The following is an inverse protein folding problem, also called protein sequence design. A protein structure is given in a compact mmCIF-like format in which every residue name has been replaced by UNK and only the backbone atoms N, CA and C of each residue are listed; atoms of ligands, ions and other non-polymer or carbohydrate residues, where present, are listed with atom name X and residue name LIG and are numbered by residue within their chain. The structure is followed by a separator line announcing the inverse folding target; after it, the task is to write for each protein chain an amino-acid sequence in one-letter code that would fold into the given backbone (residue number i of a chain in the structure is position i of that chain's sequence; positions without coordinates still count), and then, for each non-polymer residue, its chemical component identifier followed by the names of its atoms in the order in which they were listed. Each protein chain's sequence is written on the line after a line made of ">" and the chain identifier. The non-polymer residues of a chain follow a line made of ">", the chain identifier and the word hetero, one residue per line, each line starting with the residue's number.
data_IF_756766626023
#
_entry.id   IF_756766626023
#
_cell.length_a   1.000
_cell.length_b   1.000
_cell.length_c   1.000
_cell.angle_alpha   90.00
_cell.angle_beta   90.00
_cell.angle_gamma   90.00
#
_symmetry.space_group_name_H-M   'P 1'
#
loop_
_entity.id
_entity.type
_entity.pdbx_description
1 polymer ?
#
# COMPACT_ATOMS: atom_id res chain seq x y z
N UNK A 1 22.83 10.35 23.43
CA UNK A 1 21.24 10.06 24.05
C UNK A 1 20.33 9.97 22.60
N UNK A 2 20.10 10.51 21.77
CA UNK A 2 19.08 10.11 20.15
C UNK A 2 20.18 9.40 19.69
N UNK A 3 21.63 9.87 19.53
CA UNK A 3 21.99 9.21 18.07
C UNK A 3 22.34 7.71 18.47
N UNK A 4 22.44 7.42 20.06
CA UNK A 4 22.59 5.80 19.82
C UNK A 4 21.19 5.54 20.01
N UNK A 5 20.29 5.62 20.32
CA UNK A 5 18.70 4.93 19.77
C UNK A 5 19.22 4.85 18.65
N UNK A 6 18.25 6.18 17.71
CA UNK A 6 18.88 5.99 16.20
C UNK A 6 19.69 4.87 15.61
N UNK A 7 21.24 4.73 16.29
CA UNK A 7 21.84 3.68 15.98
C UNK A 7 21.32 2.16 16.27
N UNK A 8 20.82 2.04 17.20
CA UNK A 8 20.16 0.70 17.54
C UNK A 8 18.94 0.50 17.18
N UNK A 9 18.34 1.24 16.64
CA UNK A 9 17.25 1.05 15.49
C UNK A 9 17.67 0.71 14.26
N UNK A 10 18.54 1.81 13.78
CA UNK A 10 18.95 1.42 12.30
C UNK A 10 19.31 -0.03 12.43
N UNK A 11 20.45 -0.69 13.45
CA UNK A 11 20.59 -1.86 13.21
C UNK A 11 19.92 -2.89 13.68
N UNK A 12 18.62 -2.85 13.97
CA UNK A 12 17.65 -3.73 14.04
C UNK A 12 16.52 -3.73 13.21
N UNK A 13 16.79 -2.84 11.98
CA UNK A 13 15.68 -2.42 10.94
C UNK A 13 15.99 -3.85 10.16
N UNK A 14 15.24 -4.04 9.80
CA UNK A 14 15.77 -6.03 8.66
C UNK A 14 15.71 -7.14 9.69
N UNK A 15 15.99 -6.89 10.94
CA UNK A 15 16.75 -8.02 12.04
C UNK A 15 15.64 -8.37 12.62
N UNK A 16 14.52 -7.98 13.48
CA UNK A 16 13.45 -7.80 14.14
C UNK A 16 12.24 -7.03 13.75
N UNK A 17 11.12 -7.21 14.01
CA UNK A 17 10.13 -6.28 13.05
C UNK A 17 10.11 -5.15 14.71
N UNK A 18 9.91 -3.95 14.06
CA UNK A 18 9.98 -2.46 15.24
C UNK A 18 8.44 -2.41 15.24
N UNK A 19 7.66 -1.85 15.93
CA UNK A 19 6.42 -1.04 16.08
C UNK A 19 6.55 0.13 17.25
N UNK A 20 6.21 1.25 16.56
CA UNK A 20 6.02 2.37 17.27
C UNK A 20 4.30 2.55 18.02
N UNK A 21 4.00 3.06 18.72
CA UNK A 21 2.54 3.41 19.33
C UNK A 21 2.89 4.40 19.89
N UNK A 22 2.26 5.81 19.38
CA UNK A 22 2.06 7.36 20.16
C UNK A 22 1.18 7.73 20.65
N UNK A 23 0.90 7.99 21.75
CA UNK A 23 -0.30 7.82 22.53
C UNK A 23 -0.28 9.75 23.29
N UNK A 24 1.00 10.24 23.00
CA UNK A 24 1.28 11.36 23.63
C UNK A 24 2.30 12.10 22.56
N UNK A 25 2.28 13.15 23.01
CA UNK A 25 3.58 14.21 21.87
C UNK A 25 5.06 13.30 21.93
N UNK A 26 5.30 13.65 20.85
CA UNK A 26 6.46 13.10 20.39
C UNK A 26 6.86 13.78 18.89
N UNK A 27 7.86 14.87 19.82
CA UNK A 27 8.07 16.17 18.94
C UNK A 27 9.46 15.97 18.70
N UNK A 28 9.97 16.87 17.70
CA UNK A 28 11.61 17.36 17.30
C UNK A 28 12.23 15.83 17.08
N UNK A 29 13.76 15.43 17.82
CA UNK A 29 13.97 14.08 17.83
C UNK A 29 13.64 13.14 18.31
N UNK A 30 12.47 13.32 19.50
CA UNK A 30 11.88 12.03 18.79
C UNK A 30 10.56 11.87 17.81
N UNK A 31 10.46 12.54 17.25
CA UNK A 31 9.51 12.15 15.84
C UNK A 31 10.33 11.71 14.90
N UNK A 32 11.45 11.32 14.77
CA UNK A 32 12.35 10.76 13.73
C UNK A 32 12.01 9.12 14.57
N UNK A 33 12.31 8.71 15.53
CA UNK A 33 11.50 7.28 15.84
C UNK A 33 10.51 6.41 14.90
N UNK A 34 9.05 6.82 15.10
CA UNK A 34 8.01 6.08 13.83
C UNK A 34 8.74 5.73 12.97
N UNK A 35 9.53 7.02 12.28
CA UNK A 35 10.14 7.10 10.92
C UNK A 35 11.11 6.17 10.28
N UNK A 36 11.50 5.51 11.71
CA UNK A 36 12.76 4.39 11.81
C UNK A 36 12.33 2.82 12.45
N UNK A 37 11.00 3.07 12.22
CA UNK A 37 9.71 1.57 13.00
C UNK A 37 9.75 1.55 11.68
N UNK A 38 8.78 -0.22 11.60
CA UNK A 38 8.66 -0.81 10.80
C UNK A 38 7.13 -0.56 10.39
N UNK A 39 6.21 0.15 11.80
CA UNK A 39 4.96 0.21 11.55
C UNK A 39 4.55 1.01 12.80
N UNK A 40 3.69 2.40 12.32
CA UNK A 40 3.48 2.79 13.52
C UNK A 40 1.83 3.14 13.96
N UNK A 41 1.87 3.36 14.77
CA UNK A 41 -0.02 3.62 15.50
C UNK A 41 0.34 4.77 16.44
N UNK A 42 -0.84 5.49 16.07
CA UNK A 42 -1.19 6.96 16.81
C UNK A 42 -2.25 7.07 17.33
N UNK A 43 -2.44 7.47 18.65
CA UNK A 43 -3.72 7.96 19.30
C UNK A 43 -4.40 9.27 18.63
N UNK A 44 -5.96 9.34 17.95
CA UNK A 44 -6.70 9.87 17.46
C UNK A 44 -6.73 11.56 18.13
N UNK A 45 -6.71 11.93 19.15
CA UNK A 45 -7.53 12.69 19.78
C UNK A 45 -5.97 13.50 20.16
N UNK A 46 -5.29 13.03 21.32
CA UNK A 46 -4.45 13.40 21.85
C UNK A 46 -2.99 13.27 21.76
N UNK A 47 -2.74 12.33 20.57
CA UNK A 47 -1.05 11.86 20.20
C UNK A 47 -0.53 13.17 19.39
N UNK A 48 0.20 13.30 19.17
CA UNK A 48 1.12 14.63 18.37
C UNK A 48 2.22 13.81 18.02
N UNK A 49 2.76 13.94 16.68
CA UNK A 49 3.68 13.65 15.92
C UNK A 49 4.24 14.86 15.01
N UNK A 50 5.42 15.23 15.33
CA UNK A 50 5.85 16.16 14.19
C UNK A 50 7.62 16.16 14.77
N UNK A 51 8.67 16.79 13.81
CA UNK A 51 9.98 17.27 13.68
C UNK A 51 9.53 18.84 14.71
N UNK A 52 8.91 19.43 13.25
CA UNK A 52 8.91 21.08 13.73
C UNK A 52 7.39 20.84 13.83
N UNK A 53 7.19 21.71 15.01
CA UNK A 53 6.15 22.35 15.75
C UNK A 53 5.00 23.08 14.81
N UNK A 54 3.66 22.94 14.63
CA UNK A 54 2.70 23.54 13.71
C UNK A 54 2.81 24.90 13.72
N UNK A 55 3.08 25.82 14.82
CA UNK A 55 2.75 26.90 15.21
C UNK A 55 4.91 27.16 14.77
N UNK A 56 5.71 26.80 14.78
CA UNK A 56 6.99 26.98 13.73
C UNK A 56 6.89 26.64 12.25
N UNK A 57 6.17 26.33 11.96
CA UNK A 57 5.98 26.50 10.57
C UNK A 57 5.75 27.72 9.79
N UNK A 58 7.09 28.29 8.48
CA UNK A 58 6.17 29.48 7.96
C UNK A 58 5.27 29.45 7.09
N UNK A 59 4.22 30.32 7.64
CA UNK A 59 3.17 30.89 6.45
C UNK A 59 1.76 30.03 7.53
N UNK A 60 1.89 28.80 8.41
CA UNK A 60 0.91 28.17 9.44
C UNK A 60 0.03 28.87 9.94
N UNK A 61 0.57 30.39 10.51
CA UNK A 61 -0.71 31.52 11.02
C UNK A 61 -1.59 31.60 9.83
N UNK A 62 -1.21 31.35 8.85
CA UNK A 62 -2.63 32.05 7.80
C UNK A 62 -3.54 30.43 7.76
N UNK A 63 -2.62 29.40 7.11
CA UNK A 63 -3.44 27.96 6.68
C UNK A 63 -3.82 27.16 8.06
N UNK A 64 -3.19 28.12 9.67
CA UNK A 64 -3.35 26.46 10.64
C UNK A 64 -3.81 25.64 10.25
N UNK A 65 -2.77 25.03 9.43
CA UNK A 65 -2.66 23.13 9.71
C UNK A 65 -2.39 22.53 10.84
N UNK A 66 -2.84 21.51 11.39
CA UNK A 66 -2.18 20.74 12.49
C UNK A 66 -1.63 19.62 11.91
N UNK A 67 -0.21 19.83 11.27
CA UNK A 67 0.81 18.90 11.09
C UNK A 67 1.06 17.83 11.67
N UNK A 68 0.57 17.85 13.04
CA UNK A 68 0.90 17.34 14.04
C UNK A 68 -0.11 15.90 14.44
N UNK A 69 -1.32 16.50 14.17
CA UNK A 69 -2.23 15.83 14.20
C UNK A 69 -2.13 13.69 13.52
N UNK A 70 -3.01 13.46 14.26
CA UNK A 70 -2.98 11.71 14.17
C UNK A 70 -3.59 11.97 12.44
N UNK A 71 -4.42 12.28 12.10
CA UNK A 71 -4.94 12.29 10.60
C UNK A 71 -4.02 13.19 9.67
N UNK A 72 -3.49 13.64 9.21
CA UNK A 72 -2.30 15.01 9.05
C UNK A 72 -1.23 13.54 8.68
N UNK A 73 -0.48 12.78 9.62
CA UNK A 73 0.43 11.87 9.97
C UNK A 73 0.06 10.22 8.78
N UNK A 74 -1.49 10.26 9.13
CA UNK A 74 -1.92 9.33 8.23
C UNK A 74 -2.30 8.95 6.66
N UNK A 75 -3.28 10.44 6.56
CA UNK A 75 -3.64 10.42 5.11
C UNK A 75 -2.57 11.24 4.64
N UNK A 76 -1.44 12.12 5.02
CA UNK A 76 -0.87 13.43 3.97
C UNK A 76 0.84 12.89 4.44
N UNK A 77 1.01 12.69 5.23
CA UNK A 77 2.51 12.28 5.47
C UNK A 77 3.22 10.57 4.88
N UNK A 78 1.69 10.13 5.13
CA UNK A 78 2.41 8.19 5.43
C UNK A 78 3.28 7.65 6.23
N UNK A 79 3.24 8.29 7.40
CA UNK A 79 4.14 7.49 8.65
C UNK A 79 3.33 6.87 9.21
N UNK A 80 1.72 7.12 9.80
CA UNK A 80 1.01 6.45 10.46
C UNK A 80 0.57 5.61 9.79
N UNK A 81 0.53 4.17 9.92
CA UNK A 81 -0.42 2.97 9.31
C UNK A 81 -2.07 2.79 10.10
N UNK A 82 -2.09 3.57 11.60
CA UNK A 82 -3.16 3.24 12.12
C UNK A 82 -3.10 3.79 13.08
N UNK A 83 -4.61 5.11 13.01
CA UNK A 83 -4.77 5.59 13.72
C UNK A 83 -6.12 5.12 14.56
N UNK A 84 -6.37 4.96 15.91
CA UNK A 84 -7.51 4.85 16.46
C UNK A 84 -7.49 5.09 18.06
N UNK A 85 -8.53 4.87 18.69
CA UNK A 85 -8.34 4.93 20.04
C UNK A 85 -7.22 3.79 21.02
N UNK A 86 -7.00 4.46 22.20
CA UNK A 86 -5.77 3.80 23.17
C UNK A 86 -6.01 1.61 23.17
N UNK A 87 -7.38 1.61 23.36
CA UNK A 87 -7.68 0.47 23.28
C UNK A 87 -7.32 -0.53 22.20
N UNK A 88 -8.11 0.07 21.30
CA UNK A 88 -8.29 -0.32 19.63
C UNK A 88 -7.09 -0.28 19.46
N UNK A 89 -6.15 0.44 19.33
CA UNK A 89 -4.21 0.42 18.95
C UNK A 89 -3.51 -0.91 19.52
N UNK A 90 -3.67 -1.37 21.21
CA UNK A 90 -3.63 -2.18 21.69
C UNK A 90 -3.72 -3.74 20.79
N UNK A 91 -4.85 -3.44 20.76
CA UNK A 91 -5.82 -4.84 19.75
C UNK A 91 -4.71 -4.89 18.70
N UNK A 92 -4.91 -3.82 17.96
CA UNK A 92 -4.21 -3.83 16.67
C UNK A 92 -2.67 -4.20 16.29
N UNK A 93 -1.84 -3.60 17.17
CA UNK A 93 -0.31 -3.97 17.65
C UNK A 93 -0.91 -5.83 17.93
N UNK A 94 -1.75 -6.02 18.89
CA UNK A 94 -1.87 -7.32 18.69
C UNK A 94 -2.09 -8.52 18.01
N UNK A 95 -2.64 -7.73 16.86
CA UNK A 95 -3.69 -8.52 15.87
C UNK A 95 -2.40 -8.22 14.48
N UNK A 96 -1.42 -7.31 14.48
CA UNK A 96 -0.40 -6.93 13.43
C UNK A 96 0.97 -8.37 14.25
N UNK A 97 1.13 -8.34 15.38
CA UNK A 97 2.43 -8.87 15.82
C UNK A 97 1.78 -10.54 15.50
N UNK A 98 0.70 -11.18 15.38
CA UNK A 98 0.35 -12.82 15.15
C UNK A 98 0.79 -12.84 13.75
N UNK A 99 0.78 -11.60 12.79
CA UNK A 99 0.96 -11.73 11.71
C UNK A 99 2.42 -12.08 11.41
N UNK A 100 3.66 -11.50 12.16
CA UNK A 100 5.21 -11.24 11.95
C UNK A 100 5.28 -12.34 12.20
N UNK A 101 6.76 -12.46 12.01
CA UNK A 101 7.67 -13.57 12.57
C UNK A 101 8.06 -13.14 13.52
N UNK A 102 9.28 -13.72 14.84
CA UNK A 102 9.99 -13.08 15.42
C UNK A 102 11.05 -12.10 14.99
N UNK A 103 11.75 -12.69 13.87
CA UNK A 103 12.90 -12.16 13.46
C UNK A 103 13.66 -12.50 12.07
N UNK A 104 14.20 -11.96 11.29
CA UNK A 104 14.65 -12.10 9.92
C UNK A 104 15.01 -13.54 9.46
N UNK A 105 15.37 -14.48 10.60
CA UNK A 105 16.06 -15.67 10.06
C UNK A 105 14.69 -17.09 10.73
N UNK A 106 13.44 -16.62 11.16
CA UNK A 106 12.32 -17.25 11.55
C UNK A 106 11.23 -17.46 10.19
N UNK A 107 10.80 -18.17 9.79
CA UNK A 107 9.88 -18.51 9.11
C UNK A 107 8.76 -17.48 9.33
N UNK A 108 7.68 -17.48 7.94
CA UNK A 108 6.73 -16.30 7.93
C UNK A 108 6.14 -17.27 9.26
N UNK A 109 5.48 -16.26 9.82
CA UNK A 109 4.31 -16.62 10.75
C UNK A 109 3.11 -17.90 10.39
N UNK A 110 3.15 -18.62 10.90
CA UNK A 110 1.67 -19.49 10.90
C UNK A 110 1.02 -20.25 12.03
N UNK A 111 -0.20 -20.15 11.78
CA UNK A 111 -1.51 -20.40 12.47
C UNK A 111 -1.71 -22.05 12.30
N UNK A 112 -1.02 -22.56 13.35
CA UNK A 112 -1.41 -23.99 13.20
C UNK A 112 -3.44 -24.83 13.01
N UNK A 113 -3.69 -24.18 14.11
CA UNK A 113 -5.58 -24.12 13.92
C UNK A 113 -5.93 -23.47 12.95
N UNK A 114 -5.39 -23.12 11.70
CA UNK A 114 -6.36 -22.75 10.69
C UNK A 114 -7.97 -23.80 10.23
N UNK A 115 -8.75 -23.18 10.22
CA UNK A 115 -10.08 -23.75 9.68
C UNK A 115 -10.45 -23.53 8.87
N UNK A 116 -10.32 -22.14 7.87
CA UNK A 116 -10.54 -22.21 6.67
C UNK A 116 -10.18 -23.30 5.91
N UNK A 117 -10.82 -23.33 4.37
CA UNK A 117 -10.79 -24.05 3.22
C UNK A 117 -10.24 -23.33 2.46
N UNK A 118 -8.89 -23.91 1.92
CA UNK A 118 -8.44 -23.45 0.88
C UNK A 118 -9.20 -23.30 -1.17
N UNK A 119 -9.67 -23.94 -0.63
CA UNK A 119 -10.80 -24.77 -1.92
C UNK A 119 -11.97 -24.32 -1.83
N UNK A 120 -12.64 -23.26 -1.05
CA UNK A 120 -13.97 -22.05 -1.27
C UNK A 120 -13.55 -21.39 -2.31
N UNK A 121 -15.33 -21.92 -3.12
CA UNK A 121 -15.34 -20.91 -4.06
C UNK A 121 -16.05 -19.65 -3.30
N UNK A 122 -15.75 -18.42 -3.85
CA UNK A 122 -16.37 -17.20 -3.40
C UNK A 122 -16.53 -16.73 -4.73
N UNK A 123 -17.60 -16.81 -5.56
CA UNK A 123 -18.10 -15.89 -6.38
C UNK A 123 -18.34 -14.71 -6.66
N UNK A 124 -18.52 -13.88 -5.23
CA UNK A 124 -18.25 -12.60 -4.83
C UNK A 124 -17.05 -11.74 -5.06
N UNK A 125 -15.58 -12.19 -5.33
CA UNK A 125 -14.34 -11.37 -5.67
C UNK A 125 -14.65 -11.15 -6.50
N UNK A 126 -15.55 -11.56 -7.72
CA UNK A 126 -15.14 -10.88 -8.93
C UNK A 126 -15.83 -9.61 -9.19
N UNK A 127 -16.69 -9.52 -8.11
CA UNK A 127 -17.39 -7.76 -7.84
C UNK A 127 -16.52 -6.79 -7.07
N UNK A 128 -15.02 -7.60 -6.59
CA UNK A 128 -14.61 -6.24 -6.10
C UNK A 128 -13.57 -6.12 -6.54
N UNK A 129 -13.24 -5.80 -8.02
CA UNK A 129 -11.99 -5.58 -8.77
C UNK A 129 -11.74 -3.89 -8.45
N UNK A 130 -12.85 -3.22 -8.29
CA UNK A 130 -12.76 -1.71 -7.91
C UNK A 130 -12.45 -1.71 -6.21
N UNK A 131 -12.57 -2.20 -5.51
CA UNK A 131 -11.93 -1.98 -3.93
C UNK A 131 -11.06 -3.54 -3.57
N UNK A 132 -10.13 -3.18 -4.18
CA UNK A 132 -9.03 -4.56 -3.42
C UNK A 132 -8.54 -4.82 -1.73
N UNK A 133 -8.98 -3.41 -1.35
CA UNK A 133 -9.17 -4.10 0.17
C UNK A 133 -10.41 -5.19 0.98
N UNK A 134 -11.56 -5.39 0.00
CA UNK A 134 -12.71 -6.08 -0.08
C UNK A 134 -12.61 -7.36 -0.60
N UNK A 135 -11.84 -7.30 -1.65
CA UNK A 135 -10.97 -8.76 -2.43
C UNK A 135 -10.32 -9.31 -1.55
N UNK A 136 -8.81 -8.98 -1.24
CA UNK A 136 -8.51 -9.24 -0.40
C UNK A 136 -8.78 -9.92 1.17
N UNK A 137 -9.75 -9.75 1.76
CA UNK A 137 -10.20 -9.55 3.04
C UNK A 137 -11.42 -11.06 2.56
N UNK A 138 -12.20 -11.14 1.45
CA UNK A 138 -12.69 -12.09 1.34
C UNK A 138 -11.96 -13.48 0.84
N UNK A 139 -10.92 -12.94 0.29
CA UNK A 139 -9.25 -14.06 -0.15
C UNK A 139 -8.59 -14.63 1.31
N UNK A 140 -8.78 -13.93 2.19
CA UNK A 140 -7.99 -14.02 3.53
C UNK A 140 -8.52 -15.22 4.44
N UNK A 141 -8.00 -15.92 5.20
CA UNK A 141 -9.02 -16.50 6.26
C UNK A 141 -9.60 -15.99 7.16
N UNK A 142 -10.65 -16.79 7.60
CA UNK A 142 -11.73 -16.44 8.70
C UNK A 142 -12.15 -14.76 7.71
N UNK A 143 -11.67 -14.18 6.65
CA UNK A 143 -11.90 -12.42 6.32
C UNK A 143 -10.68 -11.78 6.79
N UNK A 144 -9.91 -12.19 7.63
CA UNK A 144 -8.91 -11.27 7.95
C UNK A 144 -7.91 -10.80 7.22
N UNK A 145 -8.23 -9.40 7.08
CA UNK A 145 -7.29 -8.82 6.27
C UNK A 145 -6.68 -7.22 7.40
N UNK A 146 -5.36 -7.34 7.49
CA UNK A 146 -5.11 -6.21 8.17
C UNK A 146 -4.14 -5.64 7.26
N UNK A 147 -4.98 -4.37 6.85
CA UNK A 147 -4.54 -3.29 5.72
C UNK A 147 -3.64 -2.24 6.74
N UNK A 148 -3.03 -1.67 6.20
CA UNK A 148 -1.37 -0.59 6.33
C UNK A 148 -1.68 0.68 5.65
N UNK A 149 -1.12 1.88 6.55
CA UNK A 149 -1.55 2.75 5.96
C UNK A 149 -2.94 3.07 4.74
N UNK A 150 -3.82 2.50 5.69
CA UNK A 150 -5.34 2.84 4.70
C UNK A 150 -5.85 4.18 4.21
N UNK A 151 -5.44 5.20 5.22
CA UNK A 151 -5.47 6.62 4.55
C UNK A 151 -4.52 7.36 3.80
N UNK A 152 -3.63 6.42 3.42
CA UNK A 152 -2.35 6.98 2.84
C UNK A 152 -2.35 6.93 1.11
N UNK A 153 -2.29 7.36 0.28
CA UNK A 153 -2.44 6.36 -1.25
C UNK A 153 -3.23 5.89 -1.61
N UNK A 154 -4.60 6.10 -0.96
CA UNK A 154 -6.04 5.14 -0.89
C UNK A 154 -5.57 4.54 -2.67
N UNK A 155 -5.76 4.55 -3.22
CA UNK A 155 -5.20 4.02 -4.78
C UNK A 155 -4.32 2.94 -4.82
N UNK A 156 -3.22 2.52 -3.88
CA UNK A 156 -2.19 1.21 -3.31
C UNK A 156 -2.65 0.58 -1.92
N UNK A 157 -3.27 -0.74 -2.19
CA UNK A 157 -3.04 -1.40 -0.79
C UNK A 157 -2.37 -2.10 -0.39
N UNK A 158 -1.86 -2.06 0.95
CA UNK A 158 -0.85 -2.95 1.20
C UNK A 158 -1.72 -3.25 2.55
N UNK A 159 -0.83 -4.67 3.19
CA UNK A 159 -1.16 -5.49 4.21
C UNK A 159 -1.05 -6.87 3.96
N UNK A 160 -1.37 -7.65 5.29
CA UNK A 160 -1.34 -8.74 5.70
C UNK A 160 -3.02 -9.77 5.73
N UNK A 161 -2.25 -10.73 4.89
CA UNK A 161 -3.25 -12.00 5.29
C UNK A 161 -3.06 -13.00 5.76
N UNK A 162 -3.78 -13.86 6.13
CA UNK A 162 -3.62 -15.60 5.84
C UNK A 162 -4.07 -16.49 4.94
N UNK A 163 -3.34 -17.16 4.26
CA UNK A 163 -3.23 -18.47 3.50
C UNK A 163 -3.48 -19.76 3.78
N UNK A 164 -4.04 -20.31 4.38
CA UNK A 164 -4.33 -22.20 5.38
C UNK A 164 -3.39 -21.57 6.24
N UNK A 165 -3.09 -20.64 6.91
CA UNK A 165 -2.59 -20.05 8.27
C UNK A 165 -1.44 -19.29 7.70
N UNK A 166 -0.77 -19.67 7.25
CA UNK A 166 0.51 -19.03 6.36
C UNK A 166 0.32 -17.16 6.24
N UNK A 167 0.83 -16.49 6.57
CA UNK A 167 1.35 -15.13 6.54
C UNK A 167 1.74 -14.73 4.98
N UNK A 168 0.80 -14.05 4.53
CA UNK A 168 1.54 -13.46 3.04
C UNK A 168 1.07 -11.79 3.07
N UNK A 169 1.78 -10.92 2.83
CA UNK A 169 1.96 -9.62 2.10
C UNK A 169 0.80 -9.19 1.08
N UNK A 170 0.11 -8.12 1.03
CA UNK A 170 -0.35 -8.44 -0.33
C UNK A 170 -0.52 -6.53 -0.61
N UNK A 171 -0.21 -6.50 -2.41
CA UNK A 171 -0.21 -5.35 -2.37
C UNK A 171 -1.16 -5.10 -3.82
N UNK A 172 -2.04 -4.46 -3.60
CA UNK A 172 -2.79 -4.14 -4.63
C UNK A 172 -3.28 -2.86 -5.09
N UNK A 173 -3.92 -2.73 -6.32
CA UNK A 173 -4.42 -1.17 -6.78
C UNK A 173 -6.29 -1.36 -6.33
N UNK A 174 -6.02 -0.21 -5.98
CA UNK A 174 -7.64 0.18 -5.91
C UNK A 174 -8.29 1.45 -6.48
N UNK A 175 -9.08 1.16 -7.36
CA UNK A 175 -9.98 2.48 -8.09
C UNK A 175 -11.51 2.68 -7.55
N UNK A 176 -12.00 1.76 -5.93
CA UNK A 176 -12.75 2.43 -5.63
C UNK A 176 -12.76 1.67 -3.94
N UNK A 177 -13.25 3.20 -3.27
CA UNK A 177 -13.68 2.43 -1.97
C UNK A 177 -14.84 1.98 -1.89
N UNK A 178 -15.76 1.00 -0.95
CA UNK A 178 -16.80 0.60 -0.87
C UNK A 178 -17.57 0.93 0.56
N UNK A 179 -18.56 1.53 0.93
CA UNK A 179 -18.95 1.33 2.11
C UNK A 179 -19.46 0.06 2.76
N UNK A 180 -20.05 0.35 4.52
CA UNK A 180 -20.87 -1.29 4.76
C UNK A 180 -21.91 -1.68 4.24
N UNK A 181 -22.59 -1.04 3.25
CA UNK A 181 -23.42 -1.49 2.34
C UNK A 181 -23.35 -1.95 0.87
N UNK A 182 -21.62 -1.95 0.81
CA UNK A 182 -21.10 -2.54 -0.53
C UNK A 182 -21.33 -1.60 -1.53
N UNK A 183 -21.83 -0.01 -1.44
CA UNK A 183 -21.87 1.09 -2.04
C UNK A 183 -20.42 1.56 -2.57
N UNK A 184 -20.17 2.20 -3.65
CA UNK A 184 -19.21 2.89 -4.36
C UNK A 184 -19.36 4.11 -3.21
N UNK A 185 -18.50 4.51 -1.97
CA UNK A 185 -18.18 6.13 -1.48
C UNK A 185 -17.27 6.55 -2.02
N UNK A 186 -16.18 5.98 -2.15
CA UNK A 186 -15.27 7.17 -3.15
C UNK A 186 -14.88 6.41 -4.50
N UNK A 187 -14.28 7.32 -5.63
CA UNK A 187 -13.97 6.71 -6.98
C UNK A 187 -12.06 7.44 -6.80
N UNK A 188 -11.24 6.60 -6.94
CA UNK A 188 -9.91 6.17 -7.26
C UNK A 188 -9.51 6.56 -9.01
N UNK A 189 -8.55 7.20 -9.31
CA UNK A 189 -8.29 6.20 -10.44
C UNK A 189 -7.44 5.45 -10.56
N UNK A 190 -7.33 4.47 -11.03
CA UNK A 190 -6.50 2.94 -11.45
C UNK A 190 -5.17 3.44 -12.08
N UNK A 191 -4.09 3.95 -11.55
CA UNK A 191 -3.08 4.89 -11.56
C UNK A 191 -2.24 4.27 -11.11
N UNK A 192 -1.10 4.49 -11.21
CA UNK A 192 0.26 4.95 -10.13
C UNK A 192 0.56 6.06 -9.98
N UNK A 193 -0.04 6.51 -8.81
CA UNK A 193 0.98 7.67 -8.20
C UNK A 193 2.26 7.50 -7.39
N UNK A 194 3.14 8.85 -6.80
CA UNK A 194 4.17 8.76 -6.62
C UNK A 194 4.45 7.98 -5.09
N UNK A 195 3.40 8.29 -4.16
CA UNK A 195 2.96 8.20 -3.29
C UNK A 195 2.45 6.63 -2.96
N UNK A 196 1.56 6.17 -3.89
CA UNK A 196 1.60 4.42 -3.66
C UNK A 196 2.45 3.70 -4.11
N UNK A 197 3.46 3.95 -5.03
CA UNK A 197 4.75 3.67 -5.26
C UNK A 197 5.90 3.45 -4.48
N UNK A 198 5.97 4.36 -3.66
CA UNK A 198 6.79 4.49 -2.39
C UNK A 198 5.89 3.80 -1.59
N UNK A 199 4.72 3.73 -0.90
CA UNK A 199 4.09 2.53 -0.17
C UNK A 199 4.25 1.55 -0.20
N UNK A 200 4.14 1.19 -1.38
CA UNK A 200 4.16 -0.44 -1.64
C UNK A 200 5.85 -0.81 -2.05
N UNK A 201 6.80 0.03 -1.77
CA UNK A 201 8.07 -0.36 -2.59
C UNK A 201 8.31 -0.78 -1.01
N UNK A 202 8.04 0.24 0.24
CA UNK A 202 8.19 0.30 1.65
C UNK A 202 7.64 -1.30 2.13
N UNK A 203 6.82 -1.38 2.08
CA UNK A 203 6.08 -2.41 1.97
C UNK A 203 6.61 -4.49 1.58
N UNK A 204 6.85 -4.26 0.42
CA UNK A 204 7.80 -5.10 -0.15
C UNK A 204 9.06 -5.15 0.32
N UNK A 205 9.74 -4.42 0.23
CA UNK A 205 11.10 -4.56 1.08
C UNK A 205 11.05 -5.19 2.98
N UNK A 206 9.76 -4.76 3.52
CA UNK A 206 9.76 -5.41 4.93
C UNK A 206 9.38 -6.97 4.31
N UNK A 207 8.36 -7.13 3.46
CA UNK A 207 8.23 -8.61 3.35
C UNK A 207 9.34 -9.66 2.70
N UNK A 208 10.25 -8.71 2.00
CA UNK A 208 11.39 -10.08 1.74
C UNK A 208 12.30 -9.95 2.81
N UNK A 209 12.71 -9.06 4.08
CA UNK A 209 13.63 -8.76 5.03
C UNK A 209 13.10 -9.26 6.15
N UNK A 210 12.01 -10.08 5.85
CA UNK A 210 11.19 -10.91 6.60
C UNK A 210 10.77 -12.46 6.41
N UNK A 211 11.44 -12.52 4.78
CA UNK A 211 10.59 -14.04 4.79
C UNK A 211 8.79 -14.17 4.17
N UNK A 212 8.48 -12.93 4.04
CA UNK A 212 6.78 -13.31 4.14
C UNK A 212 6.71 -13.31 2.33
N UNK A 213 5.99 -14.27 1.82
CA UNK A 213 5.61 -14.20 0.24
C UNK A 213 4.55 -12.87 0.22
N UNK A 214 4.63 -12.87 -1.11
CA UNK A 214 4.04 -11.40 -1.61
C UNK A 214 3.03 -11.43 -2.84
N UNK A 215 1.57 -11.54 -2.66
CA UNK A 215 0.48 -11.61 -3.27
C UNK A 215 0.30 -9.96 -4.03
N UNK A 216 0.17 -9.74 -5.31
CA UNK A 216 -0.12 -9.02 -5.73
C UNK A 216 -1.69 -8.80 -6.80
N UNK A 217 -2.39 -8.04 -6.46
CA UNK A 217 -3.75 -7.63 -7.53
C UNK A 217 -3.41 -6.98 -8.36
N UNK A 218 -3.17 -6.91 -9.77
CA UNK A 218 -2.98 -5.49 -10.33
C UNK A 218 -4.49 -5.16 -11.25
N UNK A 219 -4.62 -3.80 -10.99
CA UNK A 219 -5.59 -3.65 -12.08
C UNK A 219 -4.92 -1.43 -12.14
N UNK A 220 -4.36 -1.36 -13.23
CA UNK A 220 -3.10 -0.76 -13.34
C UNK A 220 -3.57 0.30 -14.88
N UNK A 221 -3.72 1.36 -14.92
CA UNK A 221 -4.21 1.96 -16.45
C UNK A 221 -3.09 2.64 -16.70
N UNK A 222 -1.83 3.05 -16.02
CA UNK A 222 -0.53 3.82 -16.08
C UNK A 222 -0.38 4.32 -15.29
N UNK A 223 0.31 5.35 -14.89
CA UNK A 223 0.93 6.72 -14.33
C UNK A 223 -0.15 7.52 -14.22
N UNK A 224 0.12 8.29 -12.97
CA UNK A 224 -0.72 9.61 -12.92
C UNK A 224 0.04 10.76 -13.36
N UNK A 225 -0.66 11.38 -14.22
CA UNK A 225 -0.10 12.25 -15.57
C UNK A 225 -0.41 14.12 -14.91
N UNK A 226 -0.16 14.44 -14.27
CA UNK A 226 0.10 15.47 -13.64
C UNK A 226 1.29 15.89 -13.19
N UNK A 227 1.36 17.28 -13.66
CA UNK A 227 2.95 18.01 -13.37
C UNK A 227 3.35 17.92 -12.10
N UNK A 228 2.70 17.72 -10.88
CA UNK A 228 2.67 17.42 -9.00
C UNK A 228 3.85 15.93 -9.40
N UNK A 229 2.92 14.89 -10.07
CA UNK A 229 3.28 13.64 -10.37
C UNK A 229 4.39 13.59 -10.67
N UNK A 230 4.83 14.36 -12.39
CA UNK A 230 6.00 14.08 -12.70
C UNK A 230 7.37 14.12 -12.05
N UNK A 231 7.25 15.06 -11.01
CA UNK A 231 8.40 15.75 -10.08
C UNK A 231 8.88 14.71 -9.19
N UNK A 232 8.11 13.31 -9.07
CA UNK A 232 8.26 12.52 -8.28
C UNK A 232 8.01 11.00 -9.06
N UNK A 233 7.49 10.74 -9.66
CA UNK A 233 6.89 9.43 -10.46
C UNK A 233 7.96 8.78 -10.71
N UNK A 234 8.74 8.96 -11.53
CA UNK A 234 9.89 7.84 -12.34
C UNK A 234 10.95 7.46 -11.33
N UNK A 235 11.10 8.61 -9.65
CA UNK A 235 12.01 8.37 -8.68
C UNK A 235 10.83 7.18 -7.71
N UNK A 236 9.92 7.29 -7.57
CA UNK A 236 8.93 6.56 -7.11
C UNK A 236 8.57 4.88 -7.23
N UNK A 237 8.57 5.30 -8.78
CA UNK A 237 8.20 4.02 -9.89
C UNK A 237 9.93 3.13 -10.38
N UNK A 238 10.63 3.65 -9.23
CA UNK A 238 11.66 2.74 -9.67
C UNK A 238 12.18 2.50 -8.53
N UNK A 239 12.14 3.12 -7.38
CA UNK A 239 12.04 2.27 -6.01
C UNK A 239 11.16 1.24 -6.00
N UNK A 240 9.96 1.10 -6.77
CA UNK A 240 8.81 0.46 -6.49
C UNK A 240 9.34 -1.27 -7.35
N UNK A 241 10.26 -1.09 -8.58
CA UNK A 241 10.65 -1.86 -9.91
C UNK A 241 11.64 -2.29 -8.53
N UNK A 242 12.58 -1.43 -7.88
CA UNK A 242 13.80 -2.01 -7.45
C UNK A 242 13.26 -3.05 -6.40
N UNK A 243 12.50 -2.84 -5.50
CA UNK A 243 11.86 -3.62 -4.41
C UNK A 243 10.92 -4.86 -4.96
N UNK A 244 10.70 -5.03 -6.08
CA UNK A 244 9.62 -6.12 -6.35
C UNK A 244 10.83 -7.35 -7.43
N UNK A 245 11.91 -6.34 -8.12
CA UNK A 245 13.09 -7.20 -8.78
C UNK A 245 13.86 -7.90 -7.65
N UNK A 246 14.59 -7.29 -6.75
CA UNK A 246 15.80 -7.55 -5.50
C UNK A 246 14.97 -8.39 -4.77
N UNK A 247 13.53 -8.63 -4.11
CA UNK A 247 13.14 -9.49 -3.27
C UNK A 247 12.66 -10.96 -4.15
N UNK A 248 13.78 -11.53 -2.71
CA UNK A 248 13.64 -12.97 -2.91
C UNK A 248 12.80 -14.07 -2.28
N UNK A 249 11.92 -13.06 -1.65
CA UNK A 249 10.28 -13.76 -1.21
C UNK A 249 9.42 -14.51 -2.52
N UNK A 250 8.71 -15.78 -2.63
CA UNK A 250 7.81 -15.91 -3.30
C UNK A 250 7.07 -14.99 -3.61
N UNK A 251 6.86 -14.52 -4.87
CA UNK A 251 5.76 -13.24 -5.51
C UNK A 251 4.72 -13.60 -6.52
N UNK A 252 3.71 -13.87 -6.41
CA UNK A 252 2.62 -13.71 -7.35
C UNK A 252 1.94 -12.57 -7.67
N UNK A 253 1.57 -12.58 -9.22
CA UNK A 253 0.77 -11.18 -9.42
C UNK A 253 -0.23 -12.05 -10.06
N UNK A 254 -1.58 -11.46 -9.80
CA UNK A 254 -3.09 -11.56 -10.78
C UNK A 254 -3.61 -10.75 -11.06
N UNK A 255 -3.26 -10.34 -12.46
CA UNK A 255 -4.23 -9.33 -12.92
C UNK A 255 -5.34 -9.33 -12.84
N UNK A 256 -6.27 -8.68 -12.21
CA UNK A 256 -7.98 -8.46 -12.15
C UNK A 256 -8.51 -7.61 -12.61
N UNK A 257 -8.03 -6.51 -13.75
CA UNK A 257 -8.25 -5.79 -14.64
C UNK A 257 -7.40 -5.74 -15.33
N UNK A 258 -7.19 -4.10 -15.64
CA UNK A 258 -6.23 -3.39 -16.41
C UNK A 258 -4.90 -4.02 -15.95
N UNK A 259 -4.30 -4.11 -17.12
CA UNK A 259 -2.49 -4.05 -16.57
C UNK A 259 -1.38 -3.78 -17.86
N UNK A 260 -1.84 -1.95 -18.29
CA UNK A 260 -1.27 -1.52 -19.05
C UNK A 260 -0.10 -0.56 -19.16
N UNK A 261 0.66 -0.63 -20.20
CA UNK A 261 2.18 0.05 -20.07
C UNK A 261 3.21 -0.54 -18.92
N UNK A 262 4.32 0.51 -18.67
CA UNK A 262 5.15 0.02 -17.88
C UNK A 262 5.02 0.39 -16.63
N UNK A 263 3.55 0.81 -16.16
CA UNK A 263 3.11 1.02 -14.79
C UNK A 263 2.22 -0.80 -14.35
N UNK A 264 2.19 -1.57 -15.45
CA UNK A 264 1.83 -3.01 -15.44
C UNK A 264 3.31 -4.00 -14.81
N UNK A 265 4.32 -3.27 -15.78
CA UNK A 265 5.43 -3.81 -15.45
C UNK A 265 6.17 -3.97 -13.99
N UNK A 266 5.74 -2.78 -13.58
CA UNK A 266 6.24 -2.42 -12.05
C UNK A 266 5.73 -2.99 -11.07
N UNK A 267 4.56 -3.61 -11.29
CA UNK A 267 3.60 -4.21 -10.29
C UNK A 267 3.55 -5.67 -10.47
N UNK A 268 4.84 -5.83 -9.89
CA UNK A 268 5.32 -7.69 -9.82
C UNK A 268 5.19 -7.81 -11.16
N UNK A 269 5.63 -7.76 -12.42
CA UNK A 269 5.32 -8.43 -13.82
C UNK A 269 6.22 -9.55 -13.46
N UNK A 270 6.04 -10.66 -14.69
CA UNK A 270 6.97 -11.78 -14.83
C UNK A 270 8.01 -11.35 -15.33
N UNK A 271 7.94 -10.17 -16.06
CA UNK A 271 9.17 -9.46 -16.52
C UNK A 271 10.07 -9.00 -15.93
N UNK A 272 9.87 -8.98 -14.36
CA UNK A 272 10.92 -8.17 -12.93
C UNK A 272 11.09 -9.24 -12.08
N UNK A 273 10.62 -10.79 -12.19
CA UNK A 273 11.03 -11.54 -11.39
C UNK A 273 9.48 -12.14 -10.84
N UNK A 274 8.30 -11.90 -10.79
CA UNK A 274 7.24 -12.54 -10.10
C UNK A 274 7.41 -14.20 -10.82
N UNK A 275 7.50 -15.46 -10.17
CA UNK A 275 7.32 -16.39 -9.97
C UNK A 275 6.09 -16.89 -10.46
N UNK A 276 4.63 -16.62 -10.25
CA UNK A 276 3.45 -17.03 -10.85
C UNK A 276 2.46 -15.61 -11.06
N UNK A 277 2.69 -15.96 -12.47
CA UNK A 277 1.11 -14.49 -12.89
C UNK A 277 0.14 -15.25 -13.61
N UNK A 278 -0.81 -14.76 -13.09
CA UNK A 278 -2.02 -15.27 -13.55
C UNK A 278 -3.05 -13.63 -13.96
N UNK A 279 -4.41 -14.22 -14.83
CA UNK A 279 -5.54 -13.09 -15.26
C UNK A 279 -6.19 -13.60 -14.88
N UNK A 280 -7.19 -12.88 -14.88
CA UNK A 280 -8.69 -12.94 -14.94
C UNK A 280 -9.55 -13.11 -16.40
N UNK A 281 -10.19 -13.93 -16.67
CA UNK A 281 -10.31 -13.77 -18.32
C UNK A 281 -10.95 -12.71 -18.96
N UNK A 282 -11.32 -11.46 -18.52
CA UNK A 282 -12.32 -10.28 -18.84
C UNK A 282 -10.91 -9.02 -18.59
N UNK A 283 -9.50 -9.60 -17.65
CA UNK A 283 -8.37 -8.80 -17.78
C UNK A 283 -7.69 -7.99 -19.21
N UNK A 284 -7.61 -7.08 -18.85
CA UNK A 284 -7.51 -6.31 -20.34
C UNK A 284 -5.75 -5.88 -20.18
N UNK A 285 -4.97 -6.75 -20.98
CA UNK A 285 -3.67 -6.74 -20.86
C UNK A 285 -2.87 -6.06 -22.65
N UNK A 286 -2.35 -4.84 -22.26
CA UNK A 286 -1.30 -3.97 -23.21
C UNK A 286 -1.23 -2.78 -23.27
N UNK A 287 -0.57 -2.12 -23.87
CA UNK A 287 0.37 -1.03 -24.50
C UNK A 287 -0.08 -0.06 -23.28
N UNK A 288 -0.93 0.40 -23.74
CA UNK A 288 -1.96 1.98 -23.43
C UNK A 288 -3.51 2.09 -23.50
N UNK A 289 -4.01 2.81 -22.51
CA UNK A 289 -5.56 2.80 -23.20
C UNK A 289 -5.57 3.54 -24.20
N UNK A 290 -6.72 3.33 -24.84
CA UNK A 290 -7.72 3.33 -25.92
C UNK A 290 -7.43 4.92 -26.24
N UNK A 291 -7.86 5.57 -24.91
CA UNK A 291 -8.41 7.25 -25.42
C UNK A 291 -6.77 7.83 -25.20
N UNK A 292 -6.14 7.05 -24.52
CA UNK A 292 -4.46 7.49 -24.01
C UNK A 292 -3.70 7.62 -25.42
N UNK A 293 -3.99 6.55 -25.99
CA UNK A 293 -2.85 6.58 -27.33
C UNK A 293 -3.69 7.16 -28.60
N UNK A 294 -5.34 7.45 -28.38
CA UNK A 294 -6.09 8.06 -29.51
C UNK A 294 -5.65 10.08 -29.49
N UNK A 295 -5.73 10.10 -27.85
CA UNK A 295 -4.90 11.42 -27.77
C UNK A 295 -3.35 11.95 -27.83
N UNK A 296 -2.91 10.57 -28.27
CA UNK A 296 -0.79 10.55 -28.51
C UNK A 296 -1.43 11.06 -30.42
N UNK A 297 -1.93 10.54 -30.72
CA UNK A 297 -1.71 9.89 -32.31
C UNK A 297 -2.29 11.25 -32.75
N UNK A 298 -3.48 11.49 -32.37
CA UNK A 298 -4.35 12.46 -32.97
C UNK A 298 -4.28 13.99 -32.14
N UNK A 299 -3.09 14.29 -31.90
CA UNK A 299 -3.09 15.73 -31.14
C UNK A 299 -3.06 16.80 -31.71
N UNK A 300 -4.06 18.29 -31.53
CA UNK A 300 -4.22 19.07 -32.10
C UNK A 300 -5.55 18.73 -33.42
N UNK A 301 -5.92 17.47 -33.30
CA UNK A 301 -7.35 17.11 -33.61
C UNK A 301 -8.38 17.31 -32.58
N UNK A 302 -10.15 17.26 -33.28
CA UNK A 302 -11.17 17.99 -32.47
C UNK A 302 -11.51 16.36 -31.49
N UNK A 303 -11.70 16.88 -30.53
CA UNK A 303 -12.12 15.79 -29.23
C UNK A 303 -13.35 15.04 -29.77
N UNK A 304 -14.43 14.52 -30.92
CA UNK A 304 -14.69 14.02 -31.30
C UNK A 304 -13.88 13.25 -31.90
N UNK A 305 -12.86 13.68 -32.89
CA UNK A 305 -12.19 12.59 -33.86
C UNK A 305 -11.61 11.89 -32.70
N UNK A 306 -10.90 12.62 -31.69
CA UNK A 306 -10.26 11.39 -30.88
C UNK A 306 -11.27 10.70 -29.97
N UNK A 307 -12.10 10.74 -29.25
CA UNK A 307 -13.19 9.84 -28.92
C UNK A 307 -13.60 8.71 -30.26
N UNK A 308 -13.80 9.25 -31.20
CA UNK A 308 -14.16 7.87 -32.08
C UNK A 308 -12.78 7.18 -32.37
N UNK A 309 -11.55 7.73 -32.68
CA UNK A 309 -10.27 6.92 -32.77
C UNK A 309 -9.88 5.98 -31.43
N UNK A 310 -10.67 6.57 -30.31
CA UNK A 310 -10.50 5.78 -28.79
C UNK A 310 -11.19 4.39 -28.90
N UNK A 311 -12.39 4.60 -29.74
CA UNK A 311 -13.03 3.31 -29.38
C UNK A 311 -13.05 2.46 -30.74
N UNK A 312 -11.85 2.36 -31.61
CA UNK A 312 -11.39 1.85 -32.58
C UNK A 312 -9.97 0.93 -31.87
#
# INVERSE_FOLDING_TARGET
>A
AFGEIYLKQTMASGVIPQITAVFGTCGGGLGLFPTMTDFTFMEEKNAKLFVNAPNALDGNVITKCDSSSAKFQAEESGIVDVVADEATILEKVRELVSFLPANNEDDASFLEDCTDDLNRVNPEIAGCVGDTSVALSILADDNNFFEVKAGYAKNMVTGFLRLDGVTVGAVANRSEICDEEGKVAEKLDAVLTAEGCEKAAEFVNFCDAFGIPVLTLTNVKGYEATLASEKAIAKAAAKLTYAFANATVPKVNVVIGKALGTAYVVMNSKAIGADITMAWPDAQIGAMDGKLAAKIMYDGQGADVINEKAAE
#
